data_IF_257055061722
#
_entry.id   IF_257055061722
#
_cell.length_a   1.000
_cell.length_b   1.000
_cell.length_c   1.000
_cell.angle_alpha   90.00
_cell.angle_beta   90.00
_cell.angle_gamma   90.00
#
_symmetry.space_group_name_H-M   'P 1'
#
loop_
_entity.id
_entity.type
_entity.pdbx_description
1 polymer ?
#
# COMPACT_ATOMS: atom_id res chain seq x y z
N UNK A 1 13.37 20.63 36.60
CA UNK A 1 14.12 20.44 35.05
C UNK A 1 14.92 21.91 34.85
N UNK A 2 14.60 22.82 34.94
CA UNK A 2 15.53 23.62 35.21
C UNK A 2 16.58 23.82 35.37
N UNK A 3 16.62 23.24 36.73
CA UNK A 3 18.29 23.84 37.44
C UNK A 3 18.95 22.21 36.47
N UNK A 4 18.68 21.45 35.61
CA UNK A 4 19.42 20.14 35.35
C UNK A 4 19.73 20.69 33.85
N UNK A 5 19.24 21.46 33.22
CA UNK A 5 19.28 22.18 32.09
C UNK A 5 20.66 23.23 32.16
N UNK A 6 20.61 23.75 33.25
CA UNK A 6 21.85 24.84 33.57
C UNK A 6 23.17 23.89 34.02
N UNK A 7 23.11 22.61 34.76
CA UNK A 7 24.11 22.00 34.67
C UNK A 7 24.35 21.12 33.67
N UNK A 8 23.37 20.54 32.90
CA UNK A 8 23.97 20.22 31.71
C UNK A 8 24.72 20.95 30.74
N UNK A 9 24.57 21.96 30.47
CA UNK A 9 24.94 22.64 29.44
C UNK A 9 26.04 23.27 29.14
N UNK A 10 26.62 22.87 31.06
CA UNK A 10 27.76 23.47 31.79
C UNK A 10 29.03 22.05 31.39
N UNK A 11 28.37 20.57 31.46
CA UNK A 11 29.36 19.59 31.51
C UNK A 11 30.15 19.17 30.34
N UNK A 12 31.46 19.10 30.29
CA UNK A 12 32.31 18.42 28.92
C UNK A 12 30.94 17.45 28.29
N UNK A 13 31.68 16.94 27.47
CA UNK A 13 30.89 15.89 26.60
C UNK A 13 31.07 14.81 26.90
N UNK A 14 32.02 14.17 27.69
CA UNK A 14 31.86 12.74 28.14
C UNK A 14 31.73 12.66 29.01
N UNK A 15 31.41 13.90 30.04
CA UNK A 15 30.35 13.77 31.77
C UNK A 15 29.17 14.41 31.06
N UNK A 16 28.54 14.50 29.49
CA UNK A 16 27.15 14.59 29.54
C UNK A 16 26.59 13.75 29.02
N UNK A 17 27.42 12.90 28.74
CA UNK A 17 27.59 11.48 27.67
C UNK A 17 27.10 10.91 28.96
N UNK A 18 27.92 10.62 29.98
CA UNK A 18 27.57 9.50 31.23
C UNK A 18 26.46 10.71 31.72
N UNK A 19 26.03 11.59 31.88
CA UNK A 19 24.85 11.58 32.41
C UNK A 19 23.56 11.38 31.74
N UNK A 20 23.68 11.57 30.60
CA UNK A 20 22.53 11.12 29.31
C UNK A 20 22.50 9.65 29.69
N UNK A 21 23.72 8.80 29.55
CA UNK A 21 23.46 7.54 30.19
C UNK A 21 23.17 6.78 31.30
N UNK A 22 23.24 7.41 32.37
CA UNK A 22 22.72 7.62 33.86
C UNK A 22 21.22 7.80 33.80
N UNK A 23 20.85 8.43 32.94
CA UNK A 23 19.35 8.50 33.10
C UNK A 23 18.79 8.01 32.06
N UNK A 24 19.63 7.21 31.55
CA UNK A 24 18.97 5.85 30.04
C UNK A 24 19.29 4.45 30.71
N UNK A 25 20.55 4.24 31.72
CA UNK A 25 20.86 3.06 32.35
C UNK A 25 20.29 2.08 32.87
N UNK A 26 19.46 2.59 33.42
CA UNK A 26 18.07 1.76 34.08
C UNK A 26 16.59 1.88 33.11
N UNK A 27 17.61 2.53 32.47
CA UNK A 27 16.26 2.33 30.95
C UNK A 27 16.03 1.94 29.71
N UNK A 28 17.23 1.04 29.75
CA UNK A 28 17.39 0.27 28.17
C UNK A 28 16.78 -0.64 27.98
N UNK A 29 15.86 -1.36 29.10
CA UNK A 29 14.84 -2.37 29.22
C UNK A 29 13.32 -1.04 29.40
N UNK A 30 13.21 -0.31 29.78
CA UNK A 30 11.92 0.41 29.78
C UNK A 30 11.41 0.63 28.85
N UNK A 31 9.94 0.67 28.31
CA UNK A 31 9.36 1.00 27.17
C UNK A 31 8.95 2.11 27.15
N UNK A 32 9.17 3.23 28.43
CA UNK A 32 9.09 4.57 28.29
C UNK A 32 10.41 5.65 28.20
N UNK A 33 11.72 4.79 27.48
CA UNK A 33 12.80 5.46 27.59
C UNK A 33 12.52 6.65 26.32
N UNK A 34 12.02 6.26 25.43
CA UNK A 34 11.86 7.18 24.32
C UNK A 34 10.82 8.37 24.78
N UNK A 35 9.97 7.86 25.43
CA UNK A 35 9.08 9.04 25.73
C UNK A 35 9.95 10.34 26.63
N UNK A 36 10.83 9.89 27.81
CA UNK A 36 11.39 10.42 28.30
C UNK A 36 13.07 11.35 27.79
N UNK A 37 13.21 10.53 26.66
CA UNK A 37 14.20 11.40 26.00
C UNK A 37 13.57 12.40 25.36
N UNK A 38 12.15 12.30 24.91
CA UNK A 38 11.44 13.44 23.74
C UNK A 38 11.11 14.48 24.69
N UNK A 39 10.63 14.91 25.93
CA UNK A 39 10.52 15.36 26.94
C UNK A 39 11.61 15.97 27.71
N UNK A 40 12.76 15.31 27.84
CA UNK A 40 14.14 15.81 27.72
C UNK A 40 14.21 16.89 26.94
N UNK A 41 14.07 16.91 25.72
CA UNK A 41 14.82 17.30 24.39
C UNK A 41 13.63 18.82 24.72
N UNK A 42 12.20 18.46 24.70
CA UNK A 42 11.57 19.56 24.71
C UNK A 42 11.95 20.35 25.52
N UNK A 43 12.06 20.52 27.12
CA UNK A 43 12.45 21.43 28.01
C UNK A 43 13.63 22.13 27.80
N UNK A 44 14.68 21.20 26.89
CA UNK A 44 16.06 21.53 26.07
C UNK A 44 15.50 22.96 25.49
N UNK A 45 14.85 22.15 24.46
CA UNK A 45 14.12 23.52 23.21
C UNK A 45 13.92 24.62 23.63
N UNK A 46 13.00 24.28 24.80
CA UNK A 46 12.15 25.52 25.19
C UNK A 46 13.46 26.87 26.05
N UNK A 47 14.11 26.09 26.27
CA UNK A 47 15.28 26.77 26.84
C UNK A 47 16.67 27.37 26.41
N UNK A 48 16.36 27.38 24.90
CA UNK A 48 18.06 27.07 24.14
C UNK A 48 18.71 28.41 24.44
N UNK A 49 18.36 29.35 24.60
CA UNK A 49 18.54 30.71 24.46
C UNK A 49 19.42 30.73 26.14
N UNK A 50 19.27 30.07 26.46
CA UNK A 50 20.20 29.71 28.25
C UNK A 50 20.95 28.72 28.36
N UNK A 51 21.30 27.49 26.79
CA UNK A 51 22.53 26.65 26.96
C UNK A 51 23.72 28.03 26.36
N UNK A 52 24.43 26.91 26.86
CA UNK A 52 26.10 27.62 26.13
C UNK A 52 26.49 26.76 24.76
N UNK A 53 26.82 27.78 23.81
CA UNK A 53 26.31 26.84 22.64
C UNK A 53 27.15 25.42 22.20
N UNK A 54 28.52 25.97 22.93
CA UNK A 54 29.56 24.15 23.06
C UNK A 54 28.57 23.25 23.69
N UNK A 55 27.68 23.51 24.86
CA UNK A 55 26.99 22.23 25.36
C UNK A 55 25.97 21.88 24.83
N UNK A 56 25.20 22.66 23.70
CA UNK A 56 24.03 22.25 22.86
C UNK A 56 24.70 21.12 21.70
N UNK A 57 26.21 21.38 21.15
CA UNK A 57 26.53 20.75 19.89
C UNK A 57 27.02 19.33 20.45
N UNK A 58 27.61 19.41 21.92
CA UNK A 58 28.33 18.23 22.42
C UNK A 58 26.76 17.43 22.64
N UNK A 59 25.73 17.95 23.10
CA UNK A 59 24.30 17.24 23.37
C UNK A 59 23.50 16.74 21.75
N UNK A 60 23.44 17.36 20.96
CA UNK A 60 22.90 17.13 19.28
C UNK A 60 23.82 15.77 18.81
N UNK A 61 25.56 15.75 19.12
CA UNK A 61 26.23 14.47 19.06
C UNK A 61 25.61 13.36 19.52
N UNK A 62 24.50 13.31 20.55
CA UNK A 62 24.05 12.50 20.55
C UNK A 62 22.57 11.84 20.06
N UNK A 63 22.42 12.77 19.32
CA UNK A 63 21.16 13.00 18.19
C UNK A 63 21.13 11.48 17.37
N UNK A 64 22.37 11.30 16.87
CA UNK A 64 22.95 9.24 16.37
C UNK A 64 22.38 8.40 17.07
N UNK A 65 22.55 8.61 18.09
CA UNK A 65 22.19 7.33 19.14
C UNK A 65 21.06 7.36 19.79
N UNK A 66 20.07 8.72 19.98
CA UNK A 66 19.04 9.16 20.56
C UNK A 66 17.94 10.26 19.32
N UNK A 67 17.04 9.92 18.29
CA UNK A 67 16.67 10.67 17.62
C UNK A 67 15.60 11.03 18.07
N UNK A 68 14.76 10.46 19.30
CA UNK A 68 13.88 10.88 20.08
C UNK A 68 14.37 12.57 21.03
N UNK A 69 15.56 12.57 21.14
CA UNK A 69 15.98 13.79 21.81
C UNK A 69 16.03 14.87 21.49
N UNK A 70 16.29 14.38 20.16
CA UNK A 70 16.44 15.49 19.07
C UNK A 70 15.27 16.33 17.96
N UNK A 71 14.50 15.15 17.93
CA UNK A 71 12.93 15.50 17.79
C UNK A 71 12.01 16.30 19.13
N UNK A 72 12.81 15.74 20.28
CA UNK A 72 12.31 16.84 21.45
C UNK A 72 12.80 18.20 21.54
N UNK A 73 13.95 18.23 21.23
CA UNK A 73 14.39 19.73 21.17
C UNK A 73 13.83 20.34 19.87
N UNK A 74 13.96 19.74 18.23
CA UNK A 74 13.21 20.59 17.95
C UNK A 74 12.07 21.05 18.20
N UNK A 75 10.90 20.38 18.74
CA UNK A 75 9.48 20.28 18.79
C UNK A 75 9.90 21.38 20.19
N UNK A 76 10.67 21.85 21.32
CA UNK A 76 11.21 22.38 22.19
C UNK A 76 10.87 23.78 21.62
N UNK A 77 11.60 24.64 20.82
CA UNK A 77 12.36 25.22 19.78
C UNK A 77 11.25 25.68 19.16
N UNK A 78 10.55 25.26 18.21
CA UNK A 78 9.24 25.44 17.72
C UNK A 78 8.55 26.04 18.79
N UNK A 79 7.94 25.66 19.98
CA UNK A 79 7.65 26.21 21.22
C UNK A 79 7.96 27.16 21.60
N UNK A 80 9.34 28.04 21.70
CA UNK A 80 9.48 29.08 21.68
C UNK A 80 9.16 30.17 20.99
N UNK A 81 9.21 31.29 21.80
CA UNK A 81 8.93 32.63 21.61
C UNK A 81 9.57 33.67 20.31
N UNK A 82 10.97 33.00 20.27
CA UNK A 82 11.86 33.34 19.72
C UNK A 82 12.92 32.71 19.22
N UNK A 83 12.76 32.50 17.49
CA UNK A 83 14.05 31.23 16.57
C UNK A 83 14.61 32.14 17.00
N UNK A 84 16.41 31.62 17.13
CA UNK A 84 17.30 32.39 16.73
C UNK A 84 17.34 31.72 15.50
N UNK A 85 17.92 32.54 14.48
CA UNK A 85 18.51 31.76 12.60
C UNK A 85 19.55 31.25 13.29
N UNK A 86 20.49 31.62 13.84
CA UNK A 86 22.20 31.40 13.60
C UNK A 86 22.02 30.02 14.38
N UNK A 87 21.75 29.90 15.84
CA UNK A 87 21.39 29.17 16.48
C UNK A 87 20.76 27.92 15.62
N UNK A 88 19.77 27.81 14.88
CA UNK A 88 19.20 26.28 14.16
C UNK A 88 20.07 26.23 12.98
N UNK A 89 20.56 27.51 12.32
CA UNK A 89 21.89 26.63 11.21
C UNK A 89 23.04 26.02 11.68
N UNK A 90 23.43 26.32 12.95
CA UNK A 90 24.38 25.62 13.63
C UNK A 90 24.43 24.56 14.19
N UNK A 91 23.26 24.27 14.92
CA UNK A 91 22.81 22.95 15.31
C UNK A 91 22.41 22.34 14.35
N UNK A 92 21.71 22.30 13.25
CA UNK A 92 21.44 21.78 11.78
C UNK A 92 22.92 21.11 11.17
N UNK A 93 23.83 22.29 11.33
CA UNK A 93 24.97 21.77 10.70
C UNK A 93 25.88 20.73 11.50
N UNK A 94 25.66 20.67 12.55
CA UNK A 94 26.58 19.44 13.69
C UNK A 94 25.92 18.19 13.68
N UNK A 95 24.64 18.20 12.86
CA UNK A 95 24.07 16.68 13.13
C UNK A 95 22.96 16.71 12.06
N UNK A 96 23.37 15.61 11.04
CA UNK A 96 22.35 15.22 10.41
C UNK A 96 20.76 15.32 10.20
N UNK A 97 20.66 14.49 11.68
CA UNK A 97 19.54 14.03 12.42
C UNK A 97 18.94 15.29 12.84
N UNK A 98 19.72 15.96 13.71
CA UNK A 98 19.24 17.39 14.04
C UNK A 98 18.58 18.28 12.77
N UNK A 99 19.50 18.07 11.62
CA UNK A 99 18.87 19.07 10.72
C UNK A 99 17.13 18.79 9.94
N UNK A 100 17.77 17.18 9.83
CA UNK A 100 15.82 16.64 9.79
C UNK A 100 15.36 16.55 10.18
N UNK A 101 15.18 16.82 11.81
CA UNK A 101 13.92 16.84 12.97
C UNK A 101 13.82 18.69 12.92
N UNK A 102 14.45 19.62 12.53
CA UNK A 102 14.50 20.73 12.57
C UNK A 102 13.33 20.97 11.16
N UNK A 103 14.03 20.46 10.36
CA UNK A 103 13.05 20.71 8.91
C UNK A 103 11.87 19.86 8.98
N UNK A 104 11.79 18.81 9.66
CA UNK A 104 10.06 18.13 10.03
C UNK A 104 9.45 19.01 10.88
N UNK A 105 9.81 19.83 11.70
CA UNK A 105 9.19 20.46 12.84
C UNK A 105 9.22 21.90 13.16
N UNK A 106 10.17 22.57 12.28
CA UNK A 106 10.27 24.15 12.23
C UNK A 106 9.45 24.88 11.03
N UNK A 107 8.41 25.98 11.61
CA UNK A 107 8.22 26.82 10.60
C UNK A 107 9.33 28.01 9.77
N UNK A 108 9.88 27.00 8.63
CA UNK A 108 11.28 27.92 8.05
C UNK A 108 10.72 28.74 7.27
N UNK A 109 10.15 29.13 6.88
CA UNK A 109 9.58 30.01 5.90
C UNK A 109 10.32 31.32 5.77
N UNK A 110 10.09 32.07 7.23
CA UNK A 110 11.46 33.00 7.65
C UNK A 110 12.03 32.87 7.29
N UNK A 111 13.18 32.25 6.78
CA UNK A 111 14.66 31.98 7.16
C UNK A 111 14.90 31.02 5.62
N UNK A 112 14.80 31.51 4.62
CA UNK A 112 14.72 30.14 3.35
C UNK A 112 16.45 29.90 3.54
N UNK A 113 17.49 30.59 3.40
CA UNK A 113 18.88 30.30 3.37
C UNK A 113 18.39 29.00 4.89
N UNK A 114 18.52 28.92 5.60
CA UNK A 114 18.50 28.49 6.86
C UNK A 114 18.16 26.37 6.32
N UNK A 115 16.64 27.27 5.85
CA UNK A 115 16.06 26.10 5.39
C UNK A 115 16.76 24.75 4.30
N UNK A 116 17.22 26.13 3.37
CA UNK A 116 18.20 25.45 2.37
C UNK A 116 19.49 24.90 2.97
N UNK A 117 20.07 25.38 4.01
CA UNK A 117 21.30 24.73 4.20
C UNK A 117 21.03 23.74 4.78
N UNK A 118 19.80 23.06 6.03
CA UNK A 118 19.46 21.89 6.50
C UNK A 118 18.99 20.64 5.10
N UNK A 119 18.05 21.66 4.04
CA UNK A 119 18.33 20.59 3.16
C UNK A 119 18.93 19.66 2.74
N UNK A 120 20.23 20.85 1.96
CA UNK A 120 21.87 20.02 1.56
C UNK A 120 22.51 19.10 2.97
N UNK A 121 21.82 19.33 4.60
CA UNK A 121 22.73 18.94 4.80
C UNK A 121 22.07 16.96 5.15
N UNK A 122 20.55 17.43 4.83
CA UNK A 122 20.21 16.44 4.84
C UNK A 122 20.00 15.20 3.56
N UNK A 123 20.37 15.69 2.39
CA UNK A 123 20.35 15.15 1.41
C UNK A 123 20.66 14.16 1.24
N UNK A 124 21.73 13.20 1.83
CA UNK A 124 22.20 11.96 2.23
C UNK A 124 21.48 11.10 2.91
N UNK A 125 20.59 11.42 3.54
CA UNK A 125 19.79 10.52 4.62
C UNK A 125 18.87 9.60 4.02
N UNK A 126 18.49 8.38 3.58
CA UNK A 126 17.40 7.70 3.52
C UNK A 126 16.40 8.00 3.68
N UNK A 127 16.07 8.44 5.01
CA UNK A 127 14.65 8.28 6.17
C UNK A 127 14.63 9.50 6.62
N UNK A 128 13.75 10.73 5.97
CA UNK A 128 13.23 12.22 6.03
C UNK A 128 11.40 12.25 5.94
N UNK A 129 11.47 11.51 7.34
CA UNK A 129 10.29 11.21 7.81
C UNK A 129 9.49 13.11 8.30
N UNK A 130 8.03 12.97 7.31
CA UNK A 130 7.53 14.62 8.07
C UNK A 130 8.22 15.87 7.57
N UNK A 131 9.21 15.55 6.64
CA UNK A 131 10.29 16.70 6.10
C UNK A 131 9.47 16.94 4.81
N UNK A 132 9.23 16.44 3.91
CA UNK A 132 8.30 16.19 3.20
C UNK A 132 7.20 17.14 3.31
N UNK A 133 6.11 16.33 4.10
CA UNK A 133 5.06 16.91 4.51
C UNK A 133 5.31 18.77 5.40
N UNK A 134 5.86 18.91 6.61
CA UNK A 134 6.29 20.00 6.50
C UNK A 134 6.84 21.16 5.47
N UNK A 135 7.65 20.52 4.88
CA UNK A 135 8.19 21.62 3.73
C UNK A 135 7.11 21.83 2.69
N UNK A 136 6.34 21.20 2.41
CA UNK A 136 4.95 21.32 1.49
C UNK A 136 4.10 22.50 2.10
N UNK A 137 3.78 22.12 3.40
CA UNK A 137 2.94 23.61 4.12
C UNK A 137 3.07 24.72 3.86
N UNK A 138 4.99 24.77 3.70
CA UNK A 138 5.08 26.32 3.80
C UNK A 138 6.17 26.82 2.52
N UNK A 139 5.92 26.18 1.71
CA UNK A 139 6.52 26.45 -0.04
C UNK A 139 6.18 27.19 -0.41
N UNK A 140 5.10 27.42 -0.16
CA UNK A 140 4.29 28.83 -0.63
C UNK A 140 4.49 30.66 -0.40
N UNK A 141 5.27 30.06 0.78
CA UNK A 141 5.50 31.64 1.81
C UNK A 141 7.46 31.81 1.22
N UNK A 142 7.77 30.94 0.71
CA UNK A 142 9.18 31.21 0.15
C UNK A 142 9.51 31.73 -1.24
N UNK A 143 10.80 32.35 -1.28
CA UNK A 143 10.99 33.29 -2.74
C UNK A 143 11.08 31.83 -3.53
N UNK A 144 10.86 32.00 -4.99
CA UNK A 144 10.89 30.84 -6.27
C UNK A 144 12.10 30.79 -6.19
N UNK A 145 13.72 31.46 -5.93
CA UNK A 145 14.88 30.47 -5.95
C UNK A 145 14.76 29.75 -4.65
N UNK A 146 14.43 29.77 -3.79
CA UNK A 146 15.00 28.89 -2.55
C UNK A 146 14.11 27.76 -2.88
N UNK A 147 12.62 27.62 -3.10
CA UNK A 147 11.39 26.47 -3.62
C UNK A 147 12.52 25.65 -4.63
N UNK A 148 13.06 26.10 -5.48
CA UNK A 148 13.72 25.45 -6.67
C UNK A 148 14.92 24.77 -5.84
N UNK A 149 15.85 25.36 -5.40
CA UNK A 149 17.12 24.87 -4.54
C UNK A 149 16.78 23.61 -3.31
N UNK A 150 16.13 23.88 -2.67
CA UNK A 150 15.41 22.87 -1.79
C UNK A 150 14.57 21.71 -2.44
N UNK A 151 13.60 22.35 -3.29
CA UNK A 151 13.23 20.44 -3.99
C UNK A 151 14.41 20.37 -4.89
N UNK A 152 14.91 20.56 -5.91
CA UNK A 152 16.20 19.75 -6.42
C UNK A 152 17.14 19.32 -5.90
N UNK A 153 17.60 20.01 -4.50
CA UNK A 153 18.31 19.30 -3.05
C UNK A 153 17.76 17.83 -2.89
N UNK A 154 16.48 17.95 -2.76
CA UNK A 154 15.80 16.60 -2.03
C UNK A 154 15.11 15.84 -2.96
N UNK A 155 15.02 15.96 -4.24
CA UNK A 155 13.86 15.17 -5.08
C UNK A 155 14.37 14.28 -5.69
N UNK A 156 15.31 13.48 -4.64
CA UNK A 156 15.73 11.62 -5.23
C UNK A 156 15.79 11.03 -3.58
N UNK A 157 15.19 11.96 -2.47
CA UNK A 157 15.06 11.30 -1.57
C UNK A 157 13.46 10.82 -2.10
N UNK A 158 12.80 9.05 -1.71
CA UNK A 158 11.57 9.00 -2.29
C UNK A 158 10.16 9.28 -1.28
N UNK A 159 10.72 8.90 0.17
CA UNK A 159 9.96 9.28 1.23
C UNK A 159 9.77 10.73 1.36
N UNK A 160 10.75 11.99 1.07
CA UNK A 160 10.36 13.05 1.11
C UNK A 160 9.68 13.53 0.00
N UNK A 161 9.90 12.77 -1.03
CA UNK A 161 8.94 13.41 -2.24
C UNK A 161 7.51 12.67 -2.36
N UNK A 162 7.42 11.72 -1.43
CA UNK A 162 6.14 10.95 -1.21
C UNK A 162 5.04 12.43 -0.32
N UNK A 163 5.67 12.23 0.84
CA UNK A 163 5.24 12.89 1.55
C UNK A 163 5.11 14.44 1.05
N UNK A 164 5.79 15.07 0.08
CA UNK A 164 5.89 16.35 -0.20
C UNK A 164 4.66 16.22 -1.22
N UNK A 165 4.52 15.50 -1.85
CA UNK A 165 3.30 15.80 -2.86
C UNK A 165 2.22 15.18 -2.61
N UNK A 166 2.19 14.07 -1.49
CA UNK A 166 0.93 14.52 -1.24
C UNK A 166 0.01 15.39 0.13
N UNK A 167 1.22 16.34 0.47
CA UNK A 167 0.56 17.64 1.30
C UNK A 167 0.58 18.63 0.41
N UNK A 168 1.36 19.18 -0.76
CA UNK A 168 1.50 20.18 -1.17
C UNK A 168 0.33 20.46 -3.10
N UNK A 169 0.05 21.76 -2.38
CA UNK A 169 -0.72 22.69 -3.77
C UNK A 169 -0.06 22.38 -5.14
N UNK A 170 -0.33 21.22 -5.83
CA UNK A 170 0.49 20.96 -7.10
C UNK A 170 -0.14 21.77 -8.04
N UNK A 171 -0.55 22.99 -8.01
CA UNK A 171 -0.70 24.15 -8.64
C UNK A 171 0.28 24.98 -8.94
N UNK A 172 1.08 25.22 -7.88
CA UNK A 172 1.88 26.10 -7.20
C UNK A 172 3.75 24.96 -7.77
N UNK A 173 3.69 23.93 -8.31
CA UNK A 173 4.67 23.12 -8.29
C UNK A 173 5.05 22.94 -10.03
N UNK A 174 6.07 24.27 -9.95
CA UNK A 174 6.81 23.96 -11.55
C UNK A 174 7.72 22.88 -11.70
N UNK A 175 7.23 21.96 -12.68
CA UNK A 175 8.18 21.22 -13.59
C UNK A 175 7.79 20.07 -12.47
N UNK A 176 6.90 19.45 -12.66
CA UNK A 176 6.21 18.58 -11.72
C UNK A 176 6.88 17.26 -12.41
N UNK A 177 6.90 17.44 -14.00
CA UNK A 177 7.24 16.41 -14.75
C UNK A 177 8.53 16.04 -14.21
N UNK A 178 9.48 16.75 -13.75
CA UNK A 178 11.00 16.27 -13.38
C UNK A 178 10.58 14.89 -12.26
N UNK A 179 9.56 14.83 -11.51
CA UNK A 179 9.54 13.76 -10.67
C UNK A 179 9.13 12.10 -10.84
N UNK A 180 8.62 12.17 -12.27
CA UNK A 180 7.97 11.14 -12.77
C UNK A 180 9.00 10.12 -13.73
N UNK A 181 8.45 8.52 -13.51
CA UNK A 181 10.09 7.81 -13.77
C UNK A 181 10.77 7.19 -12.15
N UNK A 182 10.40 8.46 -11.53
CA UNK A 182 11.47 7.90 -10.33
C UNK A 182 11.40 6.77 -9.40
N UNK A 183 9.70 7.27 -9.27
CA UNK A 183 8.84 6.04 -8.02
C UNK A 183 7.27 5.82 -8.68
N UNK A 184 6.98 4.55 -8.63
CA UNK A 184 5.81 4.71 -8.89
C UNK A 184 4.56 4.82 -7.96
N UNK A 185 5.11 5.25 -6.54
CA UNK A 185 4.09 5.52 -5.73
C UNK A 185 4.23 7.23 -6.36
N UNK A 186 5.22 7.90 -6.38
CA UNK A 186 4.73 9.29 -6.78
C UNK A 186 4.21 9.11 -8.06
N UNK A 187 4.65 8.31 -9.16
CA UNK A 187 3.62 8.80 -10.25
C UNK A 187 2.36 8.76 -10.02
N UNK A 188 1.76 7.49 -9.19
CA UNK A 188 0.11 6.89 -8.64
C UNK A 188 -0.07 8.21 -7.95
N UNK A 189 0.73 9.20 -7.19
CA UNK A 189 -0.05 10.41 -6.41
C UNK A 189 -0.07 11.81 -7.43
N UNK A 190 0.81 11.83 -8.14
CA UNK A 190 0.80 13.13 -9.34
C UNK A 190 -0.17 12.54 -10.10
N UNK A 191 -0.69 11.19 -10.76
CA UNK A 191 -1.84 11.20 -12.00
C UNK A 191 -3.37 11.12 -10.64
N UNK A 192 -3.12 11.12 -9.17
CA UNK A 192 -4.64 10.63 -8.78
C UNK A 192 -4.79 12.24 -8.45
N UNK A 193 -4.17 13.24 -8.53
CA UNK A 193 -3.97 14.64 -8.28
C UNK A 193 -4.17 15.62 -8.65
N UNK A 194 -4.45 15.01 -10.70
CA UNK A 194 -3.99 15.36 -12.01
C UNK A 194 -5.20 16.80 -12.12
N UNK A 195 -6.32 16.77 -11.02
CA UNK A 195 -6.99 17.68 -11.13
C UNK A 195 -7.04 19.28 -10.49
N UNK A 196 -5.88 19.48 -9.91
CA UNK A 196 -5.59 20.27 -9.54
C UNK A 196 -4.70 21.35 -9.94
N UNK A 197 -3.93 20.57 -11.63
CA UNK A 197 -2.68 21.08 -11.93
C UNK A 197 -3.63 22.05 -12.94
N UNK A 198 -3.05 23.28 -13.48
CA UNK A 198 -2.83 23.72 -15.06
C UNK A 198 -3.32 23.09 -16.20
N UNK A 199 -4.34 23.13 -16.79
CA UNK A 199 -4.17 22.93 -18.38
C UNK A 199 -2.76 22.39 -19.04
N UNK A 200 -2.08 23.28 -19.08
CA UNK A 200 -0.54 22.81 -19.94
C UNK A 200 0.19 22.04 -19.16
N UNK A 201 0.13 21.87 -17.91
CA UNK A 201 0.98 21.12 -17.19
C UNK A 201 -0.01 19.42 -17.35
N UNK A 202 -1.37 19.31 -17.60
CA UNK A 202 -2.25 17.98 -17.65
C UNK A 202 -1.71 17.62 -19.06
N UNK A 203 -1.72 18.43 -20.11
CA UNK A 203 -1.27 18.02 -21.27
C UNK A 203 -0.10 17.24 -21.69
N UNK A 204 1.13 18.15 -20.72
CA UNK A 204 2.44 17.19 -20.44
C UNK A 204 2.46 16.15 -19.94
N UNK A 205 1.52 16.17 -18.71
CA UNK A 205 1.57 14.62 -17.79
C UNK A 205 0.89 13.45 -18.36
N UNK A 206 -0.15 13.61 -19.28
CA UNK A 206 -0.50 12.77 -20.00
C UNK A 206 0.25 12.07 -20.77
N UNK A 207 1.28 12.56 -21.23
CA UNK A 207 2.45 11.93 -22.37
C UNK A 207 3.06 10.98 -21.20
N UNK A 208 2.70 10.91 -20.00
CA UNK A 208 3.43 9.93 -19.40
C UNK A 208 2.35 8.81 -18.97
N UNK A 209 2.82 7.32 -19.49
CA UNK A 209 1.94 6.01 -19.37
C UNK A 209 2.44 5.93 -17.37
N UNK A 210 3.21 6.17 -16.75
CA UNK A 210 3.52 5.97 -15.87
C UNK A 210 2.62 6.31 -14.67
N UNK A 211 2.28 7.70 -14.97
CA UNK A 211 0.86 8.42 -14.24
C UNK A 211 -0.52 7.51 -14.24
N UNK A 212 -1.06 7.06 -14.81
CA UNK A 212 -2.05 6.61 -15.58
C UNK A 212 -2.84 5.70 -14.57
N UNK A 213 -2.05 4.99 -14.03
CA UNK A 213 -2.55 4.14 -12.60
C UNK A 213 -3.36 5.40 -11.75
N UNK A 214 -2.38 6.41 -11.51
CA UNK A 214 -2.81 7.23 -10.74
C UNK A 214 -3.97 8.21 -11.24
N UNK A 215 -4.08 8.37 -12.72
CA UNK A 215 -5.12 9.65 -12.87
C UNK A 215 -6.58 8.26 -13.03
N UNK A 216 -6.30 6.77 -13.14
CA UNK A 216 -7.84 5.94 -13.02
C UNK A 216 -8.72 5.99 -11.75
N UNK A 217 -7.64 6.11 -10.68
CA UNK A 217 -7.62 6.47 -9.41
C UNK A 217 -8.93 7.96 -9.39
N UNK A 218 -7.89 9.10 -10.00
CA UNK A 218 -8.56 9.84 -9.63
C UNK A 218 -9.46 10.56 -10.60
N UNK A 219 -10.08 9.85 -11.37
CA UNK A 219 -10.71 10.12 -12.97
C UNK A 219 -12.00 11.20 -12.34
N UNK A 220 -12.76 10.41 -11.54
CA UNK A 220 -14.10 11.22 -10.99
C UNK A 220 -13.97 12.44 -10.73
N UNK A 221 -12.40 13.47 -10.26
CA UNK A 221 -11.88 14.73 -9.91
C UNK A 221 -11.66 15.94 -11.53
N UNK A 222 -11.34 14.96 -12.18
CA UNK A 222 -11.74 15.58 -13.83
C UNK A 222 -12.75 16.17 -14.02
N UNK A 223 -12.60 17.36 -14.49
CA UNK A 223 -13.76 18.14 -15.34
C UNK A 223 -14.53 17.45 -16.65
N UNK A 224 -15.43 17.51 -16.97
CA UNK A 224 -15.84 16.67 -18.85
C UNK A 224 -14.79 16.59 -19.65
N UNK A 225 -14.37 17.93 -20.19
CA UNK A 225 -13.65 18.08 -20.92
C UNK A 225 -12.32 17.44 -20.81
N UNK A 226 -11.45 17.05 -19.16
CA UNK A 226 -9.99 16.12 -19.30
C UNK A 226 -10.47 14.57 -19.12
N UNK A 227 -12.08 14.53 -18.31
CA UNK A 227 -12.19 12.86 -18.66
C UNK A 227 -12.10 12.30 -19.91
N UNK A 228 -12.44 13.54 -21.41
CA UNK A 228 -12.57 12.97 -22.48
C UNK A 228 -11.48 13.06 -23.13
N UNK A 229 -10.47 13.64 -22.76
CA UNK A 229 -8.60 14.12 -22.93
C UNK A 229 -8.12 12.54 -22.75
N UNK A 230 -8.30 11.78 -21.55
CA UNK A 230 -8.07 10.60 -20.95
C UNK A 230 -8.26 10.10 -21.40
N UNK A 231 -9.49 9.61 -22.09
CA UNK A 231 -10.50 8.54 -22.73
C UNK A 231 -9.59 8.82 -23.88
N UNK A 232 -9.61 9.42 -25.02
CA UNK A 232 -8.79 9.69 -25.77
C UNK A 232 -7.23 9.06 -25.90
N UNK A 233 -6.50 9.46 -24.41
CA UNK A 233 -5.66 9.39 -24.54
C UNK A 233 -5.41 7.45 -24.66
N UNK A 234 -6.52 7.28 -23.12
CA UNK A 234 -6.13 5.63 -23.50
C UNK A 234 -6.80 4.95 -24.52
N UNK A 235 -7.30 5.51 -25.81
CA UNK A 235 -7.53 5.09 -27.35
C UNK A 235 -5.94 5.07 -27.97
N UNK A 236 -5.40 5.77 -27.66
CA UNK A 236 -3.92 6.20 -28.74
C UNK A 236 -2.91 5.66 -27.98
N UNK A 237 -2.85 4.94 -26.58
CA UNK A 237 -1.46 4.77 -25.89
C UNK A 237 -1.68 3.51 -25.24
N UNK A 238 -1.36 2.33 -25.65
CA UNK A 238 -2.05 0.83 -25.01
C UNK A 238 -0.70 0.79 -23.37
N UNK A 239 -0.10 1.80 -22.87
CA UNK A 239 0.75 1.61 -21.64
C UNK A 239 -0.23 2.25 -20.96
N UNK A 240 -0.31 3.17 -20.80
CA UNK A 240 -1.49 4.15 -20.45
C UNK A 240 -2.71 3.93 -20.33
N UNK A 241 -3.39 2.95 -21.48
CA UNK A 241 -4.54 2.50 -21.01
C UNK A 241 -4.30 1.19 -19.90
N UNK A 242 -3.94 0.28 -20.06
CA UNK A 242 -3.10 -0.51 -18.93
C UNK A 242 -3.12 0.03 -16.80
N UNK A 243 -2.50 0.90 -17.15
CA UNK A 243 -2.11 2.00 -15.73
C UNK A 243 -3.50 1.97 -15.63
N UNK A 244 -4.45 2.78 -16.55
CA UNK A 244 -6.24 3.59 -15.97
C UNK A 244 -6.86 2.19 -15.93
N UNK A 245 -6.90 1.16 -16.49
CA UNK A 245 -7.88 0.56 -16.67
C UNK A 245 -7.99 -0.73 -15.43
N UNK A 246 -6.37 -0.60 -14.99
CA UNK A 246 -6.18 -1.39 -13.73
C UNK A 246 -6.73 -0.80 -12.28
N UNK A 247 -7.32 0.80 -12.56
CA UNK A 247 -7.34 1.27 -10.92
C UNK A 247 -8.60 2.49 -11.42
N UNK A 248 -9.26 2.44 -12.55
CA UNK A 248 -10.18 3.43 -12.62
C UNK A 248 -11.04 2.42 -11.30
N UNK A 249 -11.88 3.66 -11.29
CA UNK A 249 -13.15 3.36 -10.30
C UNK A 249 -14.51 3.37 -10.58
N UNK A 250 -14.80 2.19 -11.24
CA UNK A 250 -15.64 2.03 -11.85
C UNK A 250 -17.13 1.96 -11.46
N UNK A 251 -17.36 2.18 -9.75
CA UNK A 251 -18.99 2.85 -9.38
C UNK A 251 -19.24 3.98 -9.56
N UNK A 252 -18.07 4.98 -9.64
CA UNK A 252 -18.39 6.18 -9.48
C UNK A 252 -18.26 6.91 -11.23
N UNK A 253 -18.10 6.23 -12.04
CA UNK A 253 -18.48 6.94 -13.40
C UNK A 253 -19.80 6.97 -14.20
N UNK A 254 -19.51 8.07 -14.76
CA UNK A 254 -21.09 8.36 -15.80
C UNK A 254 -21.09 7.01 -16.67
N UNK A 255 -22.48 6.72 -17.25
CA UNK A 255 -22.65 5.93 -18.15
C UNK A 255 -21.37 6.26 -19.40
N UNK A 256 -21.72 7.16 -19.91
CA UNK A 256 -20.97 7.31 -21.24
C UNK A 256 -19.32 6.76 -21.12
N UNK A 257 -19.11 7.23 -20.00
CA UNK A 257 -17.33 7.05 -19.78
C UNK A 257 -17.06 5.24 -19.43
N UNK A 258 -18.04 5.02 -18.95
CA UNK A 258 -17.96 3.45 -18.38
C UNK A 258 -18.55 2.65 -20.11
N UNK A 259 -19.36 2.95 -21.04
CA UNK A 259 -19.18 2.03 -22.42
C UNK A 259 -18.16 2.95 -22.88
N UNK A 260 -17.24 3.84 -23.35
CA UNK A 260 -16.38 4.13 -24.22
C UNK A 260 -14.94 3.32 -23.29
N UNK A 261 -14.64 3.41 -22.08
CA UNK A 261 -13.62 2.28 -21.58
C UNK A 261 -13.69 0.46 -21.48
N UNK A 262 -15.18 0.65 -21.67
CA UNK A 262 -15.24 -1.12 -21.96
C UNK A 262 -15.15 -1.38 -23.73
N UNK A 263 -15.28 -0.55 -24.33
CA UNK A 263 -15.61 -0.29 -25.97
C UNK A 263 -13.79 -0.68 -26.24
N UNK A 264 -13.01 0.70 -25.84
CA UNK A 264 -11.48 0.15 -25.73
C UNK A 264 -11.04 -0.69 -25.62
N UNK A 265 -11.42 -0.96 -23.96
CA UNK A 265 -10.55 -2.29 -24.06
C UNK A 265 -11.11 -3.72 -24.13
N UNK A 266 -12.08 -3.84 -24.85
CA UNK A 266 -13.02 -5.31 -25.24
C UNK A 266 -12.13 -5.26 -27.06
N UNK A 267 -11.64 -4.59 -27.37
CA UNK A 267 -11.30 -4.56 -28.35
C UNK A 267 -9.74 -5.11 -28.58
N UNK A 268 -8.67 -5.25 -27.39
CA UNK A 268 -7.21 -5.65 -27.26
C UNK A 268 -7.46 -6.61 -26.03
N UNK A 269 -6.64 -8.25 -26.62
CA UNK A 269 -6.87 -9.11 -25.44
C UNK A 269 -6.62 -8.58 -24.02
N UNK A 270 -5.12 -7.98 -23.77
CA UNK A 270 -4.56 -7.75 -22.13
C UNK A 270 -5.36 -6.09 -21.76
N UNK A 271 -5.71 -6.03 -22.42
CA UNK A 271 -6.58 -4.35 -22.21
C UNK A 271 -8.03 -5.16 -21.49
N UNK A 272 -8.40 -5.67 -22.16
CA UNK A 272 -9.79 -6.33 -21.73
C UNK A 272 -9.19 -7.59 -20.55
N UNK A 273 -8.75 -8.03 -20.38
CA UNK A 273 -8.16 -8.96 -19.38
C UNK A 273 -7.87 -8.22 -18.04
N UNK A 274 -7.84 -6.69 -17.72
CA UNK A 274 -7.07 -5.96 -17.25
C UNK A 274 -8.12 -5.42 -16.38
N UNK A 275 -9.19 -5.30 -17.60
CA UNK A 275 -10.19 -4.60 -17.40
C UNK A 275 -11.25 -5.30 -16.36
N UNK A 276 -11.60 -6.90 -16.86
CA UNK A 276 -11.87 -7.85 -16.60
C UNK A 276 -11.95 -7.80 -15.00
N UNK A 277 -9.77 -8.12 -14.24
CA UNK A 277 -9.68 -7.68 -13.48
C UNK A 277 -10.12 -7.11 -12.46
N UNK A 278 -10.09 -5.65 -12.86
CA UNK A 278 -10.52 -4.70 -12.42
C UNK A 278 -12.24 -4.88 -12.09
N UNK A 279 -13.13 -5.39 -12.99
CA UNK A 279 -14.25 -5.84 -12.27
C UNK A 279 -14.69 -6.33 -11.44
N UNK A 280 -13.83 -7.71 -11.31
CA UNK A 280 -13.59 -8.62 -10.42
C UNK A 280 -13.44 -8.02 -9.02
N UNK A 281 -11.85 -7.66 -8.86
CA UNK A 281 -11.86 -6.91 -7.90
C UNK A 281 -13.12 -5.86 -6.75
N UNK A 282 -13.55 -4.90 -8.29
CA UNK A 282 -14.78 -4.11 -7.57
C UNK A 282 -15.95 -5.03 -7.44
N UNK A 283 -16.29 -5.80 -7.77
CA UNK A 283 -17.38 -7.00 -7.93
C UNK A 283 -17.92 -6.96 -6.63
N UNK A 284 -17.87 -6.80 -5.39
CA UNK A 284 -19.00 -6.84 -4.08
C UNK A 284 -19.31 -5.36 -4.30
N UNK A 285 -18.73 -4.40 -4.63
CA UNK A 285 -19.41 -2.94 -4.55
C UNK A 285 -20.12 -2.26 -5.62
N UNK A 286 -20.02 -3.27 -6.48
CA UNK A 286 -20.68 -3.18 -8.24
C UNK A 286 -22.32 -2.39 -7.52
N UNK A 287 -22.77 -1.33 -8.37
CA UNK A 287 -24.48 -2.06 -8.73
C UNK A 287 -24.90 -2.91 -9.58
N UNK A 288 -26.22 -3.05 -9.60
CA UNK A 288 -26.60 -4.21 -10.42
C UNK A 288 -26.81 -4.34 -11.76
N UNK A 289 -26.46 -2.72 -12.49
CA UNK A 289 -26.35 -3.00 -13.76
C UNK A 289 -25.10 -2.73 -14.31
N UNK A 290 -23.80 -2.29 -13.43
CA UNK A 290 -22.68 -3.12 -13.62
C UNK A 290 -22.20 -4.09 -13.92
N UNK A 291 -22.80 -5.22 -12.33
CA UNK A 291 -22.79 -6.48 -12.36
C UNK A 291 -23.18 -7.65 -13.90
N UNK A 292 -24.42 -7.17 -14.29
CA UNK A 292 -25.47 -7.69 -15.55
C UNK A 292 -24.04 -7.47 -16.68
N UNK A 293 -23.20 -5.91 -16.84
CA UNK A 293 -22.18 -5.57 -17.74
C UNK A 293 -21.64 -6.62 -17.83
N UNK A 294 -20.59 -6.66 -16.64
CA UNK A 294 -19.64 -7.89 -16.52
C UNK A 294 -19.85 -9.17 -17.05
N UNK A 295 -21.22 -9.58 -16.56
CA UNK A 295 -21.54 -11.19 -16.70
C UNK A 295 -21.60 -11.19 -18.21
N UNK A 296 -22.51 -10.29 -18.96
CA UNK A 296 -22.58 -10.37 -20.80
C UNK A 296 -20.95 -10.18 -21.16
N UNK A 297 -19.99 -8.98 -20.94
CA UNK A 297 -19.27 -9.11 -21.57
C UNK A 297 -18.50 -10.77 -21.52
N UNK A 298 -18.00 -11.03 -19.88
CA UNK A 298 -17.48 -12.57 -19.94
C UNK A 298 -17.61 -13.70 -20.53
N UNK A 299 -19.27 -13.41 -20.84
CA UNK A 299 -20.21 -14.47 -21.77
C UNK A 299 -19.44 -14.77 -22.97
N UNK A 300 -18.84 -13.89 -23.77
CA UNK A 300 -18.47 -13.21 -24.71
C UNK A 300 -16.90 -12.42 -25.49
N UNK A 301 -16.17 -12.36 -24.21
CA UNK A 301 -14.84 -12.00 -24.12
C UNK A 301 -14.37 -13.03 -23.28
N UNK A 302 -13.39 -13.99 -23.91
CA UNK A 302 -13.03 -14.68 -22.68
C UNK A 302 -11.80 -14.19 -22.20
N UNK A 303 -10.69 -13.14 -22.55
CA UNK A 303 -9.93 -12.34 -22.19
C UNK A 303 -10.63 -11.76 -20.64
N UNK A 304 -11.64 -10.99 -21.17
CA UNK A 304 -12.30 -10.43 -20.34
C UNK A 304 -12.51 -11.31 -19.00
N UNK A 305 -13.57 -12.18 -19.32
CA UNK A 305 -13.86 -13.21 -18.66
C UNK A 305 -12.72 -13.71 -17.54
N UNK A 306 -11.36 -14.49 -18.03
CA UNK A 306 -10.09 -14.67 -17.21
C UNK A 306 -9.87 -13.92 -16.16
N UNK A 307 -9.83 -12.33 -16.59
CA UNK A 307 -9.86 -11.40 -15.92
C UNK A 307 -10.64 -11.02 -14.60
N UNK A 308 -11.88 -11.18 -15.61
CA UNK A 308 -13.05 -10.91 -14.01
C UNK A 308 -12.77 -11.91 -13.22
N UNK A 309 -12.65 -13.64 -13.56
CA UNK A 309 -13.14 -14.36 -12.24
C UNK A 309 -11.58 -14.33 -11.79
N UNK A 310 -10.40 -14.30 -11.86
CA UNK A 310 -9.73 -13.81 -11.25
C UNK A 310 -9.49 -12.45 -10.53
N UNK A 311 -9.70 -11.08 -10.83
CA UNK A 311 -10.67 -10.37 -9.74
C UNK A 311 -11.59 -10.91 -9.03
N UNK A 312 -12.37 -11.82 -9.01
CA UNK A 312 -13.68 -11.95 -7.81
C UNK A 312 -12.54 -12.54 -7.09
N UNK A 313 -12.23 -13.78 -7.78
CA UNK A 313 -11.24 -15.15 -6.62
C UNK A 313 -10.27 -13.58 -5.53
N UNK A 314 -9.87 -12.66 -5.96
CA UNK A 314 -9.14 -12.26 -5.07
C UNK A 314 -9.82 -11.10 -4.26
N UNK A 315 -10.40 -10.50 -4.79
CA UNK A 315 -11.58 -9.72 -3.55
C UNK A 315 -12.25 -10.83 -2.72
N UNK A 316 -12.51 -11.87 -2.74
CA UNK A 316 -13.17 -12.78 -2.06
C UNK A 316 -12.10 -13.09 -1.20
N UNK A 317 -10.61 -13.64 -1.34
CA UNK A 317 -9.98 -14.04 -0.81
C UNK A 317 -9.51 -12.97 0.48
N UNK A 318 -9.03 -11.60 0.21
CA UNK A 318 -8.78 -10.65 1.22
C UNK A 318 -9.10 -11.00 2.59
N UNK A 319 -8.34 -11.83 3.46
CA UNK A 319 -8.16 -12.02 5.05
C UNK A 319 -8.33 -10.47 5.84
N UNK A 320 -7.28 -9.72 5.04
CA UNK A 320 -7.20 -8.25 5.85
C UNK A 320 -8.59 -7.72 5.46
N UNK A 321 -9.20 -7.71 5.07
CA UNK A 321 -10.75 -7.47 5.13
C UNK A 321 -11.93 -7.90 5.68
N UNK A 322 -11.32 -9.31 6.33
CA UNK A 322 -12.07 -9.81 7.09
C UNK A 322 -11.44 -9.27 8.81
N UNK A 323 -10.68 -9.42 8.66
CA UNK A 323 -10.05 -8.53 10.15
C UNK A 323 -10.71 -7.31 10.71
N UNK A 324 -10.80 -6.03 9.45
CA UNK A 324 -11.28 -4.95 9.43
C UNK A 324 -12.30 -4.83 9.35
N UNK A 325 -13.46 -6.16 9.70
CA UNK A 325 -14.83 -6.34 9.76
C UNK A 325 -15.35 -5.85 8.31
N UNK A 326 -14.75 -5.84 7.51
CA UNK A 326 -15.09 -5.01 6.02
C UNK A 326 -15.38 -6.62 4.95
N UNK A 327 -15.64 -7.57 5.85
CA UNK A 327 -15.12 -8.99 4.70
C UNK A 327 -16.97 -8.56 3.83
N UNK A 328 -16.73 -8.13 2.57
CA UNK A 328 -17.88 -8.10 1.94
C UNK A 328 -18.38 -9.52 1.26
N UNK A 329 -19.03 -10.06 2.35
CA UNK A 329 -19.75 -11.40 1.90
C UNK A 329 -20.50 -11.12 0.89
N UNK A 330 -20.51 -12.04 -0.26
CA UNK A 330 -20.93 -12.15 -1.26
C UNK A 330 -22.51 -12.98 -1.07
N UNK A 331 -23.68 -12.34 -1.50
CA UNK A 331 -25.39 -12.43 -1.33
C UNK A 331 -25.01 -14.10 -2.13
N UNK A 332 -25.51 -14.67 -1.09
CA UNK A 332 -25.79 -15.90 -1.99
C UNK A 332 -26.00 -16.39 -3.13
N UNK A 333 -27.35 -15.35 -3.75
CA UNK A 333 -27.54 -15.16 -5.25
C UNK A 333 -26.26 -14.67 -6.22
N UNK A 334 -25.55 -13.94 -5.71
CA UNK A 334 -24.15 -13.49 -6.31
C UNK A 334 -23.27 -14.66 -6.41
N UNK A 335 -23.01 -15.56 -5.18
CA UNK A 335 -22.20 -16.78 -5.61
C UNK A 335 -22.55 -17.58 -6.19
N UNK A 336 -24.29 -17.67 -6.49
CA UNK A 336 -24.51 -18.77 -7.66
C UNK A 336 -24.32 -18.52 -8.72
N UNK A 337 -24.70 -17.40 -9.20
CA UNK A 337 -24.54 -16.38 -10.31
C UNK A 337 -23.25 -16.54 -11.14
N UNK A 338 -22.03 -16.53 -9.82
CA UNK A 338 -20.90 -16.32 -10.50
C UNK A 338 -20.30 -17.94 -10.92
N UNK A 339 -21.07 -19.28 -9.87
CA UNK A 339 -20.53 -20.35 -10.35
C UNK A 339 -21.15 -20.70 -11.57
N UNK A 340 -22.78 -20.34 -11.76
CA UNK A 340 -22.97 -20.62 -12.89
C UNK A 340 -22.15 -19.77 -14.29
N UNK A 341 -22.18 -18.86 -14.50
CA UNK A 341 -20.98 -18.15 -14.68
C UNK A 341 -19.58 -19.10 -15.34
N UNK A 342 -18.77 -19.86 -14.27
CA UNK A 342 -17.74 -20.54 -14.07
C UNK A 342 -18.19 -22.46 -15.05
N UNK A 343 -19.51 -22.49 -14.75
CA UNK A 343 -19.70 -23.48 -14.79
C UNK A 343 -19.42 -23.75 -16.91
N UNK A 344 -19.96 -22.78 -17.59
CA UNK A 344 -20.38 -22.01 -19.08
C UNK A 344 -19.34 -21.58 -19.14
N UNK A 345 -18.50 -20.61 -18.66
CA UNK A 345 -17.48 -20.13 -19.49
C UNK A 345 -16.05 -20.40 -18.65
N UNK A 346 -15.23 -21.46 -19.90
CA UNK A 346 -14.06 -21.84 -19.24
C UNK A 346 -12.98 -20.79 -19.11
N UNK A 347 -12.85 -19.60 -19.65
CA UNK A 347 -11.82 -18.86 -19.24
C UNK A 347 -12.14 -17.97 -17.92
N UNK A 348 -13.30 -17.74 -17.36
CA UNK A 348 -13.53 -17.35 -16.39
C UNK A 348 -13.43 -18.19 -15.25
N UNK A 349 -13.59 -19.93 -15.25
CA UNK A 349 -14.03 -21.10 -14.54
C UNK A 349 -12.09 -20.48 -14.12
N UNK A 350 -11.53 -20.98 -15.30
CA UNK A 350 -9.72 -20.49 -15.49
C UNK A 350 -9.46 -19.58 -14.24
N UNK A 351 -9.48 -17.94 -14.81
CA UNK A 351 -9.46 -16.84 -13.30
C UNK A 351 -10.02 -17.28 -12.86
N UNK A 352 -11.00 -17.89 -11.97
CA UNK A 352 -11.36 -17.55 -10.44
C UNK A 352 -10.99 -18.81 -9.85
N UNK A 353 -10.00 -19.68 -10.03
CA UNK A 353 -9.45 -20.79 -9.92
C UNK A 353 -8.00 -20.02 -9.77
N UNK A 354 -7.33 -18.76 -10.12
CA UNK A 354 -6.05 -18.64 -9.87
C UNK A 354 -5.66 -18.32 -8.19
N UNK A 355 -6.75 -18.23 -7.85
CA UNK A 355 -6.65 -18.06 -6.36
C UNK A 355 -8.02 -19.05 -5.46
N UNK A 356 -7.46 -20.21 -5.82
CA UNK A 356 -8.20 -21.39 -4.99
C UNK A 356 -9.02 -21.23 -3.48
N UNK A 357 -7.78 -20.46 -2.52
CA UNK A 357 -8.36 -20.40 -1.71
C UNK A 357 -10.01 -19.43 -1.20
N UNK A 358 -10.12 -18.58 -2.15
CA UNK A 358 -11.48 -17.77 -2.15
C UNK A 358 -12.42 -18.88 -2.68
N UNK A 359 -12.12 -20.15 -3.31
CA UNK A 359 -13.80 -20.60 -3.55
C UNK A 359 -13.99 -21.48 -2.27
N UNK A 360 -13.14 -21.66 -1.09
CA UNK A 360 -13.94 -22.29 -0.08
C UNK A 360 -14.74 -21.13 0.80
N UNK A 361 -14.97 -20.12 0.60
CA UNK A 361 -16.11 -18.83 1.02
C UNK A 361 -17.17 -19.21 0.22
N UNK A 362 -17.49 -20.11 -0.78
CA UNK A 362 -18.87 -20.08 -1.67
C UNK A 362 -19.54 -21.29 -0.87
N UNK A 363 -20.82 -20.62 0.00
CA UNK A 363 -21.47 -21.58 0.11
C UNK A 363 -21.97 -23.30 -0.58
N UNK A 364 -21.91 -22.88 -1.85
CA UNK A 364 -21.96 -24.07 -2.80
C UNK A 364 -21.30 -25.23 -2.97
N UNK A 365 -20.72 -25.66 -2.20
CA UNK A 365 -19.40 -26.94 -1.55
C UNK A 365 -19.59 -27.96 -2.81
N UNK A 366 -20.59 -28.33 -3.43
CA UNK A 366 -21.05 -29.11 -4.72
C UNK A 366 -20.28 -28.72 -6.00
N UNK A 367 -21.22 -27.57 -6.02
CA UNK A 367 -21.18 -26.95 -7.48
C UNK A 367 -19.23 -26.83 -7.60
N UNK A 368 -18.62 -25.62 -6.32
CA UNK A 368 -17.39 -25.25 -6.10
C UNK A 368 -16.53 -27.03 -6.79
N UNK A 369 -16.70 -28.07 -6.02
CA UNK A 369 -16.14 -29.17 -6.15
C UNK A 369 -16.26 -29.92 -7.69
N UNK A 370 -17.59 -29.57 -8.13
CA UNK A 370 -17.89 -30.11 -9.61
C UNK A 370 -17.00 -28.82 -10.23
N UNK A 371 -17.03 -27.41 -9.75
CA UNK A 371 -15.81 -26.78 -11.03
C UNK A 371 -14.16 -27.06 -10.80
N UNK A 372 -13.83 -27.55 -9.49
CA UNK A 372 -12.53 -27.63 -9.53
C UNK A 372 -12.22 -28.60 -9.92
N UNK A 373 -12.92 -30.26 -10.03
CA UNK A 373 -12.84 -31.28 -10.79
C UNK A 373 -12.91 -31.26 -12.11
N UNK A 374 -13.51 -30.51 -13.09
CA UNK A 374 -13.24 -30.47 -14.54
C UNK A 374 -12.18 -29.95 -14.73
N UNK A 375 -11.03 -28.90 -13.87
CA UNK A 375 -9.78 -28.22 -14.30
C UNK A 375 -8.46 -28.79 -13.22
N UNK A 376 -7.51 -30.43 -13.92
CA UNK A 376 -7.13 -31.11 -13.37
C UNK A 376 -5.71 -29.91 -12.86
N UNK A 377 -5.41 -29.03 -13.57
CA UNK A 377 -4.37 -28.27 -13.44
C UNK A 377 -3.98 -27.51 -11.91
N UNK A 378 -5.51 -27.54 -11.05
CA UNK A 378 -5.65 -26.92 -10.09
C UNK A 378 -6.23 -28.13 -8.47
N UNK A 379 -5.99 -29.01 -8.93
CA UNK A 379 -6.37 -29.96 -8.42
C UNK A 379 -5.58 -30.24 -7.10
N UNK A 380 -4.35 -30.12 -7.90
CA UNK A 380 -2.98 -30.20 -6.64
C UNK A 380 -3.12 -29.05 -5.58
N UNK A 381 -3.34 -27.81 -5.64
CA UNK A 381 -3.14 -26.42 -4.98
C UNK A 381 -4.62 -26.76 -4.70
N UNK A 382 -5.84 -27.09 -4.36
CA UNK A 382 -6.91 -27.34 -3.76
C UNK A 382 -6.73 -28.17 -2.96
N UNK A 383 -6.22 -29.86 -2.97
CA UNK A 383 -6.26 -30.22 -2.13
C UNK A 383 -5.32 -29.87 -1.18
N UNK A 384 -3.85 -29.11 -1.38
CA UNK A 384 -3.08 -28.52 -0.45
C UNK A 384 -4.00 -27.71 0.48
N UNK A 385 -4.71 -26.88 0.03
CA UNK A 385 -5.19 -25.74 1.06
C UNK A 385 -6.65 -26.05 1.50
N UNK A 386 -7.23 -27.19 0.76
CA UNK A 386 -8.03 -27.71 1.85
C UNK A 386 -8.51 -27.67 3.17
N UNK A 387 -7.29 -28.17 3.80
CA UNK A 387 -6.58 -27.95 5.31
C UNK A 387 -7.82 -28.73 6.27
N UNK A 388 -8.24 -27.50 7.07
CA UNK A 388 -9.16 -27.96 8.34
C UNK A 388 -10.31 -27.83 7.60
N UNK A 389 -10.74 -27.34 6.48
CA UNK A 389 -12.05 -27.46 5.66
C UNK A 389 -11.80 -28.47 4.74
N UNK A 390 -11.88 -29.47 5.10
CA UNK A 390 -11.93 -30.86 4.10
C UNK A 390 -13.01 -31.26 4.59
N UNK A 391 -13.62 -31.16 5.86
CA UNK A 391 -15.20 -31.78 6.48
C UNK A 391 -16.37 -30.83 5.68
N UNK A 392 -15.53 -29.42 5.24
CA UNK A 392 -17.16 -29.26 4.24
C UNK A 392 -17.63 -29.77 2.77
N UNK A 393 -16.44 -30.43 2.28
CA UNK A 393 -16.76 -30.89 1.07
C UNK A 393 -17.09 -32.74 1.28
N UNK A 394 -17.94 -32.92 0.40
CA UNK A 394 -18.31 -34.63 -0.51
C UNK A 394 -16.83 -35.46 -0.59
N UNK A 395 -16.36 -36.15 0.50
CA UNK A 395 -14.73 -36.88 0.53
C UNK A 395 -15.07 -37.98 -0.25
N UNK A 396 -16.33 -38.72 -0.50
CA UNK A 396 -16.36 -39.90 -1.31
C UNK A 396 -15.97 -39.62 -2.77
N UNK A 397 -17.46 -38.61 -2.74
CA UNK A 397 -16.77 -37.89 -4.54
C UNK A 397 -15.39 -37.43 -4.81
N UNK A 398 -15.07 -36.92 -3.87
CA UNK A 398 -13.07 -36.22 -4.55
C UNK A 398 -12.17 -36.90 -4.67
N UNK A 399 -12.40 -38.67 -3.28
CA UNK A 399 -11.41 -39.19 -3.46
C UNK A 399 -11.73 -40.05 -4.66
N UNK A 400 -12.94 -40.56 -5.12
CA UNK A 400 -13.27 -41.30 -6.22
C UNK A 400 -12.46 -41.04 -7.34
N UNK A 401 -12.58 -39.71 -7.39
CA UNK A 401 -12.29 -38.50 -8.93
C UNK A 401 -11.26 -38.62 -9.33
N UNK A 402 -9.68 -38.84 -8.08
CA UNK A 402 -8.65 -38.51 -7.62
C UNK A 402 -7.60 -39.72 -7.78
N UNK A 403 -6.24 -39.57 -8.51
CA UNK A 403 -5.51 -40.32 -8.71
C UNK A 403 -3.96 -39.55 -8.72
N UNK A 404 -3.06 -40.60 -8.41
CA UNK A 404 -1.61 -40.00 -8.85
C UNK A 404 -1.68 -39.41 -7.43
N UNK A 405 -0.82 -38.47 -8.06
CA UNK A 405 0.02 -38.05 -6.94
C UNK A 405 -1.05 -36.41 -6.24
N UNK A 406 -1.99 -36.37 -6.75
CA UNK A 406 -3.50 -35.87 -6.42
C UNK A 406 -4.10 -36.74 -5.08
N UNK A 407 -4.23 -37.62 -5.71
CA UNK A 407 -4.93 -38.71 -4.43
C UNK A 407 -3.80 -38.50 -3.35
N UNK A 408 -2.78 -39.39 -3.62
CA UNK A 408 -1.40 -39.08 -2.85
C UNK A 408 -1.36 -37.88 -1.48
N UNK A 409 -1.57 -36.84 -2.71
CA UNK A 409 -1.73 -35.77 -1.58
C UNK A 409 -2.70 -35.39 -0.32
N UNK A 410 -4.28 -35.97 -0.70
CA UNK A 410 -5.44 -36.28 -0.16
C UNK A 410 -4.84 -37.00 1.16
N UNK A 411 -4.43 -38.14 0.64
CA UNK A 411 -4.00 -38.99 1.58
C UNK A 411 -3.32 -38.06 3.12
N UNK A 412 -2.43 -37.49 2.32
CA UNK A 412 -1.60 -36.35 3.92
C UNK A 412 -2.19 -35.70 4.34
N UNK A 413 -3.32 -35.02 3.92
CA UNK A 413 -4.38 -33.58 4.23
C UNK A 413 -5.19 -34.71 5.03
N UNK A 414 -5.71 -35.60 4.57
CA UNK A 414 -6.70 -36.34 5.71
C UNK A 414 -6.36 -36.94 6.33
N UNK A 415 -4.90 -37.38 6.78
CA UNK A 415 -4.09 -38.11 8.18
C UNK A 415 -3.85 -36.76 9.01
N UNK A 416 -3.16 -35.83 8.35
CA UNK A 416 -3.16 -34.38 9.48
C UNK A 416 -4.14 -33.47 9.93
N UNK A 417 -5.60 -34.06 9.28
CA UNK A 417 -7.18 -33.42 9.89
C UNK A 417 -7.88 -34.64 10.77
N UNK A 418 -7.42 -35.73 10.35
CA UNK A 418 -7.74 -37.08 10.89
C UNK A 418 -8.71 -36.82 12.21
N UNK A 419 -7.89 -36.34 13.20
CA UNK A 419 -7.99 -36.25 14.82
C UNK A 419 -9.27 -35.05 14.82
N UNK A 420 -9.25 -34.25 13.82
CA UNK A 420 -10.41 -32.94 13.77
C UNK A 420 -11.65 -33.57 13.00
N UNK A 421 -11.50 -34.44 12.60
CA UNK A 421 -13.07 -34.66 12.03
C UNK A 421 -13.90 -35.26 12.50
N UNK A 422 -15.50 -35.22 12.31
CA UNK A 422 -16.44 -35.54 12.96
C UNK A 422 -16.33 -37.37 12.38
N UNK A 423 -16.75 -38.25 13.85
CA UNK A 423 -16.90 -39.93 13.59
C UNK A 423 -17.36 -40.08 12.31
N UNK A 424 -18.05 -39.86 11.82
CA UNK A 424 -18.98 -40.11 11.01
C UNK A 424 -17.50 -39.93 9.28
N UNK A 425 -17.26 -38.95 9.08
CA UNK A 425 -16.07 -38.53 8.19
C UNK A 425 -14.72 -39.22 8.32
N UNK A 426 -14.44 -40.13 9.90
CA UNK A 426 -13.25 -40.70 9.64
C UNK A 426 -13.72 -42.21 9.15
N UNK A 427 -15.11 -42.68 9.87
CA UNK A 427 -15.35 -44.24 9.59
C UNK A 427 -15.19 -43.94 7.53
N UNK A 428 -15.96 -43.04 6.88
CA UNK A 428 -15.77 -43.07 5.11
C UNK A 428 -14.46 -42.35 4.97
N UNK A 429 -13.70 -41.98 5.77
CA UNK A 429 -12.02 -42.11 5.39
C UNK A 429 -11.40 -43.57 5.32
N UNK A 430 -11.23 -44.08 6.29
CA UNK A 430 -10.95 -46.12 6.57
C UNK A 430 -11.78 -46.76 5.38
N UNK A 431 -12.85 -46.21 5.19
CA UNK A 431 -13.55 -47.43 4.02
C UNK A 431 -12.83 -47.05 2.57
N UNK A 432 -12.72 -46.10 2.10
CA UNK A 432 -12.13 -45.04 1.37
C UNK A 432 -10.35 -45.70 1.02
N UNK A 433 -9.16 -45.77 2.09
CA UNK A 433 -8.37 -46.02 1.96
C UNK A 433 -8.38 -47.57 1.55
N UNK A 434 -8.97 -48.28 2.21
CA UNK A 434 -8.98 -49.69 1.57
C UNK A 434 -9.22 -49.91 -0.24
N UNK A 435 -9.68 -48.80 -0.77
CA UNK A 435 -10.07 -48.57 -2.20
C UNK A 435 -9.37 -47.93 -3.09
N UNK A 436 -8.47 -46.99 -2.18
CA UNK A 436 -7.24 -46.15 -2.95
C UNK A 436 -6.09 -46.50 -2.59
N UNK A 437 -5.03 -47.05 -3.35
CA UNK A 437 -3.37 -47.36 -2.71
C UNK A 437 -2.43 -46.49 -2.83
N UNK A 438 -2.94 -45.48 -3.84
CA UNK A 438 -1.85 -43.93 -3.62
C UNK A 438 -2.26 -43.02 -2.33
N UNK A 439 -3.94 -42.95 -2.19
CA UNK A 439 -4.49 -41.96 -1.04
C UNK A 439 -4.13 -42.88 0.18
N UNK A 440 -3.94 -44.18 0.18
CA UNK A 440 -3.57 -44.82 1.80
C UNK A 440 -2.01 -44.71 1.30
N UNK A 441 -1.17 -44.79 0.91
CA UNK A 441 0.42 -44.35 0.65
C UNK A 441 0.77 -43.15 1.48
N UNK A 442 -0.62 -42.19 0.77
CA UNK A 442 0.23 -40.75 1.28
C UNK A 442 -0.64 -40.33 2.87
N UNK A 443 -1.80 -41.34 3.06
CA UNK A 443 -2.42 -40.96 4.46
C UNK A 443 -1.01 -41.63 5.39
N UNK A 444 -0.35 -42.97 5.39
CA UNK A 444 0.19 -43.45 5.93
C UNK A 444 1.73 -42.78 6.35
N UNK A 445 2.02 -42.29 5.31
CA UNK A 445 3.10 -41.31 5.23
C UNK A 445 3.33 -40.49 6.46
N UNK A 446 2.40 -39.48 7.18
CA UNK A 446 2.08 -37.98 7.16
C UNK A 446 2.49 -37.65 9.21
#
# INVERSE_FOLDING_TARGET
MDKVIDLISELPSDALLNVVQLLTLDTLSRVDRDMILFQLGINIGRNINRSSFRGLINLIQLCDYYPNLCKGIARGIYESEAIDKDLILNLGKSSPIMARELLANLDLYKFPEVMKSLANNVSQLKYLPNVGSNIAKQIDKLPFEYRNQIINTLKDNGMFLYEFLQTVNLSKIDNIDQFIGKNKDIDEIIGYRLSELNDKLKERLLNFPTIAKGVGKGFQNLSYYWKRKVIEKVREDKEFAKGFLSSVDLISLEDEFVEEIIKVATQDEELSKILGKNFGESFPSLNEFLKNVSFKIAENNPNFAYGFGEGISYSISSFINFIRGKSYELKREEQERILELADRVDSFAKGLLMNINSLFFFENKEKVMTLVLKYDEFLLQFVEQMGRRISEFNLSRLVISLRGKVAFELGRVLCRNYASLPRENRKIILSLLDKNNELKEGFIEC
#
